data_IF_291727883083
#
_entry.id   IF_291727883083
#
_cell.length_a   1.000
_cell.length_b   1.000
_cell.length_c   1.000
_cell.angle_alpha   90.00
_cell.angle_beta   90.00
_cell.angle_gamma   90.00
#
_symmetry.space_group_name_H-M   'P 1'
#
loop_
_entity.id
_entity.type
_entity.pdbx_description
1 polymer ?
#
# COMPACT_ATOMS: atom_id res chain seq x y z
N UNK A 1 18.17 7.23 20.89
CA UNK A 1 17.59 8.06 19.86
C UNK A 1 15.85 7.74 19.83
N UNK A 2 15.02 8.77 19.88
CA UNK A 2 13.41 8.76 20.67
C UNK A 2 12.88 8.36 19.56
N UNK A 3 12.14 7.22 19.84
CA UNK A 3 11.48 6.28 18.86
C UNK A 3 10.03 7.18 18.26
N UNK A 4 9.63 7.76 19.04
CA UNK A 4 8.58 9.18 19.10
C UNK A 4 8.68 10.24 17.68
N UNK A 5 9.94 10.56 18.11
CA UNK A 5 10.49 11.79 16.49
C UNK A 5 10.50 11.15 15.58
N UNK A 6 10.49 9.85 15.01
CA UNK A 6 10.57 9.25 13.86
C UNK A 6 9.27 8.82 13.37
N UNK A 7 8.34 8.94 14.01
CA UNK A 7 6.45 8.62 13.82
C UNK A 7 6.17 10.20 13.09
N UNK A 8 6.98 11.24 12.46
CA UNK A 8 6.06 12.51 12.23
C UNK A 8 7.47 12.56 10.74
N UNK A 9 7.91 11.73 10.80
CA UNK A 9 8.76 12.04 9.53
C UNK A 9 8.79 11.44 8.52
N UNK A 10 8.62 12.00 6.92
CA UNK A 10 8.09 11.50 6.08
C UNK A 10 9.60 10.82 5.51
N UNK A 11 9.17 9.24 5.47
CA UNK A 11 10.19 8.35 4.81
C UNK A 11 10.95 8.81 3.64
N UNK A 12 9.89 9.15 2.95
CA UNK A 12 10.78 9.51 1.62
C UNK A 12 11.01 11.19 1.25
N UNK A 13 10.69 12.14 1.55
CA UNK A 13 11.27 13.33 1.64
C UNK A 13 12.12 13.71 2.72
N UNK A 14 11.74 13.02 4.01
CA UNK A 14 12.93 13.67 5.42
C UNK A 14 12.53 14.54 6.05
N UNK A 15 11.04 15.25 5.63
CA UNK A 15 10.51 16.72 6.01
C UNK A 15 9.97 15.85 7.40
N UNK A 16 9.77 16.87 8.48
CA UNK A 16 9.80 16.37 9.34
C UNK A 16 7.76 17.39 9.41
N UNK A 17 6.85 16.31 9.15
CA UNK A 17 5.76 17.01 9.06
C UNK A 17 4.71 17.58 10.12
N UNK A 18 4.70 18.22 10.41
CA UNK A 18 3.82 18.81 11.70
C UNK A 18 2.54 18.60 11.93
N UNK A 19 1.58 18.29 10.70
CA UNK A 19 0.28 17.95 11.13
C UNK A 19 -0.32 16.29 10.53
N UNK A 20 0.35 15.58 9.14
CA UNK A 20 -0.39 14.60 9.12
C UNK A 20 0.72 13.50 8.24
N UNK A 21 1.16 12.42 8.77
CA UNK A 21 1.60 11.26 7.92
C UNK A 21 0.91 10.16 7.76
N UNK A 22 0.76 9.65 6.54
CA UNK A 22 0.24 8.31 6.47
C UNK A 22 1.32 6.92 6.06
N UNK A 23 0.46 6.22 7.05
CA UNK A 23 0.93 4.55 7.40
C UNK A 23 0.88 3.88 5.59
N UNK A 24 1.92 3.30 5.31
CA UNK A 24 1.72 2.70 3.66
C UNK A 24 2.63 1.58 4.29
N UNK A 25 2.75 0.67 2.97
CA UNK A 25 3.42 -0.84 3.81
C UNK A 25 4.09 -0.67 2.02
N UNK A 26 5.36 -1.40 2.05
CA UNK A 26 6.08 -1.68 0.74
C UNK A 26 7.50 -2.32 1.53
N UNK A 27 7.69 -3.32 0.43
CA UNK A 27 8.49 -4.46 0.47
C UNK A 27 8.13 -5.44 1.94
N UNK A 28 7.14 -5.61 2.62
CA UNK A 28 7.02 -5.73 4.15
C UNK A 28 7.46 -4.44 4.96
N UNK A 29 7.60 -3.95 4.63
CA UNK A 29 8.46 -2.69 5.39
C UNK A 29 6.96 -1.44 5.70
N UNK A 30 6.57 -1.28 6.92
CA UNK A 30 6.24 -0.67 7.55
C UNK A 30 6.62 1.09 7.10
N UNK A 31 6.22 2.15 6.37
CA UNK A 31 6.75 3.50 6.37
C UNK A 31 5.35 4.48 6.11
N UNK A 32 6.27 5.91 6.60
CA UNK A 32 5.14 6.76 6.61
C UNK A 32 5.56 7.63 5.68
N UNK A 33 4.64 8.53 4.92
CA UNK A 33 4.45 9.13 3.75
C UNK A 33 3.72 10.85 4.41
N UNK A 34 4.03 11.87 3.67
CA UNK A 34 3.50 12.69 3.72
C UNK A 34 2.30 12.84 2.72
N UNK A 35 1.31 14.20 3.12
CA UNK A 35 0.76 14.09 1.62
C UNK A 35 1.02 14.11 0.36
N UNK A 36 1.76 15.14 0.40
CA UNK A 36 2.85 15.24 -0.90
C UNK A 36 3.23 13.56 -1.52
N UNK A 37 4.15 13.28 -0.57
CA UNK A 37 4.72 11.88 -1.24
C UNK A 37 3.80 10.57 -1.42
N UNK A 38 2.84 10.81 -0.31
CA UNK A 38 1.84 9.56 -0.76
C UNK A 38 1.14 9.99 -2.31
N UNK A 39 0.54 10.90 -2.46
CA UNK A 39 0.10 11.42 -4.13
C UNK A 39 1.07 11.18 -5.16
N UNK A 40 2.50 11.39 -4.95
CA UNK A 40 3.46 11.32 -5.48
C UNK A 40 3.92 9.68 -6.08
N UNK A 41 3.70 8.61 -5.20
CA UNK A 41 4.41 7.56 -5.33
C UNK A 41 2.65 6.56 -5.81
N UNK A 42 1.55 7.21 -5.20
CA UNK A 42 0.57 6.92 -5.72
C UNK A 42 -0.25 7.38 -6.85
N UNK A 43 0.45 7.59 -7.78
CA UNK A 43 -0.15 8.97 -9.24
C UNK A 43 -1.43 7.82 -10.04
N UNK A 44 -1.40 6.50 -9.80
CA UNK A 44 -2.25 5.71 -10.39
C UNK A 44 -3.64 5.12 -9.82
N UNK A 45 -3.73 5.65 -8.75
CA UNK A 45 -4.98 5.60 -7.89
C UNK A 45 -5.94 6.76 -7.60
N UNK A 46 -5.57 8.13 -8.05
CA UNK A 46 -6.62 9.25 -8.40
C UNK A 46 -6.38 9.95 -9.61
N UNK A 47 -7.49 10.94 -9.79
CA UNK A 47 -6.75 12.09 -11.02
C UNK A 47 -5.94 13.22 -9.89
N UNK A 48 -4.93 13.67 -10.85
CA UNK A 48 -3.92 14.79 -10.10
C UNK A 48 -4.54 16.06 -10.31
N UNK A 49 -6.17 15.88 -11.44
CA UNK A 49 -6.50 17.29 -11.47
C UNK A 49 -7.71 17.93 -10.40
N UNK A 50 -8.90 16.66 -10.49
CA UNK A 50 -9.98 17.02 -9.30
C UNK A 50 -9.71 16.02 -8.05
N UNK A 51 -8.43 15.62 -7.92
CA UNK A 51 -8.48 14.62 -6.50
C UNK A 51 -8.97 13.56 -6.13
N UNK A 52 -9.98 12.99 -7.05
CA UNK A 52 -11.05 12.15 -6.75
C UNK A 52 -10.24 10.98 -6.38
N UNK A 53 -10.89 9.83 -5.57
CA UNK A 53 -10.41 8.53 -5.39
C UNK A 53 -11.67 7.76 -5.35
N UNK A 54 -12.02 6.62 -6.49
CA UNK A 54 -10.97 5.74 -6.99
C UNK A 54 -10.53 6.21 -8.17
N UNK A 55 -9.84 5.99 -8.99
CA UNK A 55 -9.21 6.26 -10.50
C UNK A 55 -10.70 6.12 -11.45
N UNK A 56 -10.77 6.93 -12.13
CA UNK A 56 -12.16 7.17 -13.32
C UNK A 56 -11.81 6.03 -13.76
N UNK A 57 -13.28 5.41 -13.91
CA UNK A 57 -13.97 3.84 -15.01
C UNK A 57 -13.11 4.68 -16.46
N UNK A 58 -13.00 5.78 -16.90
CA UNK A 58 -12.35 6.20 -18.51
C UNK A 58 -11.88 7.57 -18.17
N UNK A 59 -10.53 7.00 -18.15
CA UNK A 59 -9.08 7.73 -18.32
C UNK A 59 -8.17 7.83 -19.40
N UNK A 60 -7.67 9.30 -19.24
CA UNK A 60 -6.21 9.44 -20.06
C UNK A 60 -5.16 8.86 -18.67
N UNK A 61 -3.94 7.98 -19.46
CA UNK A 61 -2.74 8.44 -19.35
C UNK A 61 -2.07 9.30 -19.35
N UNK A 62 -0.61 9.56 -18.52
CA UNK A 62 -0.11 10.87 -19.14
C UNK A 62 1.70 10.06 -19.80
N UNK A 63 2.04 10.67 -21.01
CA UNK A 63 2.75 10.75 -21.27
C UNK A 63 4.25 10.08 -20.87
N UNK A 64 4.42 10.79 -19.82
CA UNK A 64 5.63 11.04 -18.69
C UNK A 64 5.48 9.95 -17.58
N UNK A 65 4.37 9.61 -16.96
CA UNK A 65 4.38 8.90 -15.69
C UNK A 65 2.83 7.87 -15.50
N UNK A 66 2.98 6.92 -14.58
CA UNK A 66 1.78 5.96 -14.69
C UNK A 66 0.52 7.10 -14.45
N UNK A 67 0.49 8.32 -14.27
CA UNK A 67 -0.73 9.31 -13.43
C UNK A 67 -1.92 8.84 -14.59
N UNK A 68 -2.99 8.92 -13.92
CA UNK A 68 -4.59 8.62 -14.54
C UNK A 68 -5.25 10.04 -14.36
N UNK A 69 -6.22 10.32 -15.48
CA UNK A 69 -7.00 11.11 -15.66
C UNK A 69 -8.18 10.67 -16.19
N UNK A 70 -9.39 11.71 -14.97
CA UNK A 70 -10.91 11.90 -15.94
C UNK A 70 -10.76 11.90 -17.38
N UNK A 71 -11.42 11.72 -18.59
CA UNK A 71 -11.40 12.09 -19.61
C UNK A 71 -11.84 13.56 -19.75
N UNK A 72 -13.27 13.43 -18.73
CA UNK A 72 -13.81 15.22 -18.43
C UNK A 72 -12.90 15.94 -17.70
N UNK A 73 -12.11 15.70 -16.97
CA UNK A 73 -10.83 16.37 -16.37
C UNK A 73 -9.64 17.36 -17.08
N UNK A 74 -8.90 16.99 -18.33
CA UNK A 74 -7.86 17.51 -18.91
C UNK A 74 -8.63 18.59 -19.49
N UNK A 75 -8.05 19.92 -19.81
CA UNK A 75 -8.74 20.69 -20.62
C UNK A 75 -8.92 20.25 -22.23
N UNK A 76 -9.98 20.77 -22.38
CA UNK A 76 -9.92 19.89 -23.73
C UNK A 76 -9.51 20.61 -24.96
N UNK A 77 -8.37 20.01 -25.85
CA UNK A 77 -7.46 20.24 -26.39
C UNK A 77 -8.02 21.20 -27.36
N UNK A 78 -7.85 22.83 -27.87
CA UNK A 78 -8.56 23.53 -28.79
C UNK A 78 -8.08 22.68 -30.27
N UNK A 79 -6.92 21.64 -30.28
CA UNK A 79 -6.84 21.06 -31.12
C UNK A 79 -6.16 19.84 -31.03
N UNK A 80 -6.77 18.37 -31.87
CA UNK A 80 -7.13 17.03 -31.58
C UNK A 80 -5.80 16.52 -31.72
N UNK A 81 -4.58 16.75 -31.36
CA UNK A 81 -3.18 16.60 -31.92
C UNK A 81 -2.08 16.28 -30.63
N UNK A 82 -2.37 16.69 -29.20
CA UNK A 82 -1.37 16.90 -28.58
C UNK A 82 -1.54 15.31 -27.02
N UNK A 83 -0.67 14.89 -26.97
CA UNK A 83 -0.84 14.00 -25.65
C UNK A 83 -0.49 14.39 -24.12
N UNK A 84 -1.34 13.67 -23.58
CA UNK A 84 -2.11 14.60 -22.34
C UNK A 84 -0.33 14.39 -21.46
N UNK A 85 -0.31 15.27 -20.63
CA UNK A 85 0.79 15.60 -19.82
C UNK A 85 0.35 16.10 -18.66
N UNK A 86 0.51 15.44 -17.22
CA UNK A 86 -0.35 15.70 -15.68
C UNK A 86 0.81 16.73 -15.37
N UNK A 87 -0.07 17.41 -14.33
CA UNK A 87 0.65 18.63 -14.03
C UNK A 87 1.72 18.37 -13.09
N UNK A 88 2.07 16.98 -12.67
CA UNK A 88 3.60 16.59 -12.35
C UNK A 88 4.73 16.56 -12.65
N UNK A 89 4.14 16.04 -13.87
CA UNK A 89 5.53 16.24 -15.13
C UNK A 89 5.54 17.53 -16.24
N UNK A 90 4.28 18.54 -16.10
CA UNK A 90 4.31 19.67 -16.85
C UNK A 90 4.94 20.54 -15.87
N UNK A 91 5.09 20.82 -14.32
CA UNK A 91 5.36 21.82 -13.86
C UNK A 91 6.84 21.03 -13.00
N UNK A 92 7.83 21.11 -12.64
CA UNK A 92 9.34 20.66 -12.13
C UNK A 92 9.00 20.68 -10.72
N UNK A 93 8.44 21.68 -10.13
CA UNK A 93 8.29 22.27 -8.90
C UNK A 93 6.75 22.13 -8.27
N UNK A 94 5.58 21.03 -9.10
CA UNK A 94 4.75 21.02 -8.95
C UNK A 94 4.59 20.35 -7.20
N UNK A 95 3.37 20.33 -6.52
CA UNK A 95 3.51 19.95 -5.16
C UNK A 95 1.85 19.90 -5.23
N UNK A 96 1.32 18.79 -4.62
CA UNK A 96 -0.18 18.63 -4.17
C UNK A 96 -0.40 18.83 -2.32
N UNK A 97 0.33 19.27 -2.19
CA UNK A 97 0.31 19.50 -0.82
C UNK A 97 1.28 20.98 -0.30
N UNK A 98 0.97 21.99 0.35
CA UNK A 98 2.10 23.02 0.90
C UNK A 98 2.73 22.26 1.95
N UNK A 99 4.18 22.51 1.77
CA UNK A 99 5.26 21.84 2.57
C UNK A 99 5.19 22.49 4.21
N UNK A 100 4.90 23.99 3.60
CA UNK A 100 5.10 24.88 4.62
C UNK A 100 3.91 25.63 5.48
N UNK A 101 2.73 25.46 5.21
CA UNK A 101 1.80 26.27 5.90
C UNK A 101 1.65 26.77 7.32
N UNK A 102 2.26 27.57 7.87
CA UNK A 102 2.23 28.60 9.26
C UNK A 102 0.73 29.27 9.24
N UNK A 103 0.48 28.81 8.48
CA UNK A 103 -1.05 29.27 8.18
C UNK A 103 -2.13 28.45 9.07
N UNK A 104 -3.18 28.60 10.00
CA UNK A 104 -4.58 27.51 10.26
C UNK A 104 -5.37 27.35 9.51
N UNK A 105 -5.16 27.64 8.16
CA UNK A 105 -6.24 27.79 7.17
C UNK A 105 -5.84 26.55 6.25
N UNK A 106 -6.42 25.56 5.66
CA UNK A 106 -6.36 25.09 4.64
C UNK A 106 -7.24 25.66 3.59
N UNK A 107 -6.72 25.74 2.29
CA UNK A 107 -7.47 25.87 1.21
C UNK A 107 -8.32 24.86 0.88
N UNK A 108 -9.61 24.49 0.27
CA UNK A 108 -9.94 23.64 -0.57
C UNK A 108 -8.99 22.45 -1.09
N UNK A 109 -8.30 23.42 -2.01
CA UNK A 109 -7.42 22.00 -3.12
C UNK A 109 -6.74 21.16 -1.80
N UNK A 110 -6.21 22.08 -1.20
CA UNK A 110 -5.07 20.76 0.21
C UNK A 110 -5.99 20.00 1.14
N UNK A 111 -7.32 20.30 1.21
CA UNK A 111 -8.05 19.67 1.72
C UNK A 111 -8.45 18.49 1.33
N UNK A 112 -9.12 18.95 0.03
CA UNK A 112 -8.79 17.78 -1.02
C UNK A 112 -7.63 16.99 -1.16
N UNK A 113 -6.58 17.39 -1.26
CA UNK A 113 -5.38 16.56 -1.15
C UNK A 113 -4.95 15.56 -0.01
N UNK A 114 -5.36 16.45 1.51
CA UNK A 114 -5.44 15.51 2.21
C UNK A 114 -6.83 14.04 2.73
N UNK A 115 -7.57 14.50 1.90
CA UNK A 115 -9.02 13.43 1.76
C UNK A 115 -8.48 12.42 0.96
N UNK A 116 -8.30 12.55 -0.19
CA UNK A 116 -7.30 11.52 -1.03
C UNK A 116 -6.35 10.59 -0.63
N UNK A 117 -5.49 11.35 0.14
CA UNK A 117 -4.39 10.61 0.49
C UNK A 117 -4.75 10.18 1.84
N UNK A 118 -5.86 10.15 3.01
CA UNK A 118 -6.09 9.23 3.50
C UNK A 118 -7.08 8.04 2.95
N UNK A 119 -7.58 8.51 1.91
CA UNK A 119 -8.49 7.31 1.28
C UNK A 119 -7.24 6.10 0.31
N UNK A 120 -6.75 6.66 -0.41
CA UNK A 120 -5.27 5.88 -0.60
C UNK A 120 -4.66 4.98 0.89
N UNK A 121 -4.10 5.64 1.61
CA UNK A 121 -3.83 5.38 2.35
C UNK A 121 -4.41 3.95 3.41
N UNK A 122 -5.88 4.14 3.55
CA UNK A 122 -6.75 3.10 3.93
C UNK A 122 -6.87 1.69 2.85
N UNK A 123 -7.30 2.43 1.44
CA UNK A 123 -7.06 1.29 0.56
C UNK A 123 -5.78 0.14 0.16
N UNK A 124 -4.70 1.16 0.80
CA UNK A 124 -3.17 0.39 0.24
C UNK A 124 -3.38 -0.83 1.90
N UNK A 125 -3.40 0.28 3.07
CA UNK A 125 -3.13 -1.17 3.90
C UNK A 125 -4.73 -2.11 4.29
N UNK A 126 -5.81 -1.30 3.65
CA UNK A 126 -6.65 -2.38 3.76
C UNK A 126 -6.24 -3.87 2.61
N UNK A 127 -5.97 -3.61 1.39
CA UNK A 127 -5.15 -4.30 0.80
C UNK A 127 -3.84 -5.56 0.96
N UNK A 128 -3.16 -4.36 2.14
CA UNK A 128 -2.23 -5.46 2.48
C UNK A 128 -2.54 -6.50 3.89
N UNK A 129 -3.76 -5.89 4.53
CA UNK A 129 -3.69 -6.75 5.96
C UNK A 129 -4.60 -8.08 5.24
N UNK A 130 -5.30 -7.67 3.91
CA UNK A 130 -6.16 -9.01 3.69
C UNK A 130 -5.43 -9.82 2.96
N UNK A 131 -4.07 -9.33 2.15
CA UNK A 131 -2.74 -10.25 1.67
C UNK A 131 -2.17 -10.83 3.15
N UNK A 132 -2.10 -10.35 4.33
CA UNK A 132 -1.63 -10.55 5.19
C UNK A 132 -2.06 -11.89 6.30
N UNK A 133 -3.61 -11.44 6.03
CA UNK A 133 -4.49 -12.60 6.62
C UNK A 133 -4.48 -14.06 5.53
N UNK A 134 -4.82 -13.63 4.13
CA UNK A 134 -4.35 -15.33 3.36
C UNK A 134 -3.47 -15.78 3.81
N UNK A 135 -1.99 -15.00 3.73
CA UNK A 135 -0.78 -15.85 3.92
C UNK A 135 -0.80 -16.25 5.55
N UNK A 136 -1.60 -15.59 6.59
CA UNK A 136 -1.45 -16.05 7.66
C UNK A 136 -2.21 -17.60 7.71
N UNK A 137 -3.22 -17.49 6.86
CA UNK A 137 -4.41 -18.78 6.89
C UNK A 137 -3.55 -19.88 6.05
N UNK A 138 -3.10 -19.79 5.09
CA UNK A 138 -2.27 -20.49 4.47
C UNK A 138 -1.12 -21.42 5.14
N UNK A 139 -0.34 -20.60 6.25
CA UNK A 139 0.50 -21.22 6.91
C UNK A 139 0.08 -21.77 8.02
N UNK A 140 -0.98 -21.09 8.90
CA UNK A 140 -1.93 -22.42 9.25
C UNK A 140 -2.35 -23.71 9.12
N UNK A 141 -3.21 -23.71 7.65
CA UNK A 141 -3.35 -24.85 7.09
C UNK A 141 -1.74 -25.63 6.60
N UNK A 142 -0.88 -25.35 6.38
CA UNK A 142 -0.19 -25.92 6.19
C UNK A 142 1.10 -26.44 7.74
N UNK A 143 0.82 -26.33 8.45
CA UNK A 143 1.19 -26.52 10.05
C UNK A 143 0.16 -27.34 10.24
N UNK A 144 -1.13 -27.35 10.35
CA UNK A 144 -2.04 -28.51 10.96
C UNK A 144 -1.72 -29.81 9.70
N UNK A 145 -1.37 -29.71 8.44
CA UNK A 145 -1.04 -30.56 7.98
C UNK A 145 -0.20 -31.30 8.22
N UNK A 146 1.10 -30.84 8.29
CA UNK A 146 2.47 -31.03 8.69
C UNK A 146 2.23 -31.89 10.06
N UNK A 147 1.38 -31.01 11.02
CA UNK A 147 1.36 -31.83 12.46
C UNK A 147 0.72 -33.35 12.39
N UNK A 148 -0.69 -33.29 11.39
CA UNK A 148 -1.83 -34.17 10.99
C UNK A 148 -0.50 -35.21 10.92
N UNK A 149 0.28 -35.43 9.38
CA UNK A 149 1.25 -36.67 9.41
C UNK A 149 2.54 -36.85 10.08
N UNK A 150 2.70 -35.96 10.90
CA UNK A 150 4.02 -36.11 12.02
C UNK A 150 3.23 -37.22 12.85
N UNK A 151 1.65 -37.13 13.53
CA UNK A 151 1.02 -37.82 14.11
C UNK A 151 0.61 -39.03 13.78
N UNK A 152 0.26 -39.19 12.15
CA UNK A 152 0.55 -40.66 11.98
C UNK A 152 1.96 -41.64 11.48
N UNK A 153 2.88 -40.93 11.12
CA UNK A 153 3.86 -41.34 11.23
C UNK A 153 4.63 -41.90 12.75
N UNK A 154 4.14 -41.22 13.51
CA UNK A 154 4.26 -41.76 15.39
C UNK A 154 3.06 -42.85 15.36
N UNK A 155 2.21 -42.81 15.17
CA UNK A 155 1.54 -43.65 15.18
C UNK A 155 1.79 -44.82 14.63
N UNK A 156 2.44 -45.16 13.24
CA UNK A 156 2.78 -46.03 12.83
C UNK A 156 4.26 -47.02 13.25
N UNK A 157 4.73 -45.73 13.63
CA UNK A 157 5.89 -46.16 14.63
C UNK A 157 6.35 -46.95 15.69
N UNK A 158 5.01 -46.70 16.31
CA UNK A 158 4.63 -47.36 17.54
C UNK A 158 3.70 -48.60 17.16
N UNK A 159 3.20 -48.83 16.44
CA UNK A 159 2.66 -49.99 15.97
C UNK A 159 3.79 -50.94 15.34
N UNK A 160 4.44 -50.92 14.36
CA UNK A 160 6.32 -51.59 14.36
C UNK A 160 6.62 -51.79 15.55
N UNK A 161 6.94 -51.09 16.36
CA UNK A 161 7.36 -51.46 17.70
C UNK A 161 6.77 -52.38 18.73
N UNK A 162 5.75 -52.50 18.68
CA UNK A 162 4.71 -53.27 19.37
C UNK A 162 4.69 -54.60 18.23
N UNK A 163 4.90 -54.48 16.97
CA UNK A 163 4.59 -56.04 16.14
C UNK A 163 6.41 -56.47 16.52
N UNK A 164 7.12 -55.87 16.73
CA UNK A 164 8.64 -56.06 16.57
C UNK A 164 8.98 -56.69 18.34
N UNK A 165 8.26 -56.37 19.76
CA UNK A 165 8.36 -57.13 20.79
C UNK A 165 7.14 -58.47 20.38
N UNK A 166 6.14 -59.00 19.64
CA UNK A 166 5.68 -59.37 19.71
C UNK A 166 6.36 -61.03 19.08
N UNK A 167 7.41 -60.37 18.04
CA UNK A 167 8.03 -61.37 17.41
C UNK A 167 9.12 -61.86 17.95
N UNK A 168 9.80 -61.14 19.22
CA UNK A 168 11.01 -61.35 19.78
C UNK A 168 10.78 -62.20 21.02
N UNK A 169 9.51 -62.20 21.51
CA UNK A 169 9.41 -63.50 22.63
C UNK A 169 8.65 -64.86 22.28
N UNK A 170 8.62 -65.33 20.58
CA UNK A 170 8.90 -66.93 20.51
C UNK A 170 9.73 -67.33 20.19
N UNK A 171 10.98 -67.08 20.62
CA UNK A 171 12.28 -67.77 20.44
C UNK A 171 12.89 -68.03 21.82
#
# INVERSE_FOLDING_TARGET
MNQEQNLRQCAACGEQEAFFTYAVRKNKNLRRLCTDCLLREHRNLFCPICLDVPPPEESIVCLNCPSITHLDCPPRPSSSASPFTCPPCSEPNFSFFPKSSHSTVLDQESADALVAAAIISAFLMNNEAAELKKEAHKKIFAAKEAKRRAKEALANLQDLVLKQKSFGDEE
#
